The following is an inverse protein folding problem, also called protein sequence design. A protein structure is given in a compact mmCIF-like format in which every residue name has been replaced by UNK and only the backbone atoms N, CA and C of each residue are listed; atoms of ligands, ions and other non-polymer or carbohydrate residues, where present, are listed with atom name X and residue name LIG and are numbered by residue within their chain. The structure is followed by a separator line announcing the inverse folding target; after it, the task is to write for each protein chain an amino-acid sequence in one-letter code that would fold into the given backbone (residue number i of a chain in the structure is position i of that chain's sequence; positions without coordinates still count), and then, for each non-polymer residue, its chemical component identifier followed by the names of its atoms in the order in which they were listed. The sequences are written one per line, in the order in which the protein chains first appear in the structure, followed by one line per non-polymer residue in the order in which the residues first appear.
data_IF_405091632215
#
_entry.id   IF_405091632215
#
_cell.length_a   1.000
_cell.length_b   1.000
_cell.length_c   1.000
_cell.angle_alpha   90.00
_cell.angle_beta   90.00
_cell.angle_gamma   90.00
#
_symmetry.space_group_name_H-M   'P 1'
#
loop_
_entity.id
_entity.type
_entity.pdbx_description
1 polymer ?
#
# COMPACT_ATOMS: atom_id res chain seq x y z
N UNK A 1 -25.17 -2.11 35.07
CA UNK A 1 -23.72 -2.27 35.23
C UNK A 1 -23.16 -3.06 34.20
N UNK A 2 -23.02 -2.28 32.83
CA UNK A 2 -22.31 -3.77 31.61
C UNK A 2 -21.29 -4.34 32.33
N UNK A 3 -20.89 -5.48 31.59
CA UNK A 3 -19.50 -6.12 31.82
C UNK A 3 -18.99 -5.91 30.47
N UNK A 4 -17.74 -4.60 31.28
CA UNK A 4 -17.00 -4.78 30.39
C UNK A 4 -15.92 -6.05 29.99
N UNK A 5 -15.86 -6.76 29.00
CA UNK A 5 -14.79 -7.62 29.35
C UNK A 5 -13.58 -7.84 29.29
N UNK A 6 -12.56 -7.85 30.20
CA UNK A 6 -11.13 -7.65 29.99
C UNK A 6 -10.66 -8.89 29.32
N UNK A 7 -10.93 -8.91 28.49
CA UNK A 7 -10.17 -10.65 27.44
C UNK A 7 -9.82 -9.31 26.26
N UNK A 8 -8.21 -9.20 26.80
CA UNK A 8 -7.41 -8.63 25.66
C UNK A 8 -7.09 -9.76 24.60
N UNK A 9 -8.15 -8.90 23.45
CA UNK A 9 -7.79 -10.03 22.05
C UNK A 9 -6.38 -9.58 21.23
N UNK A 10 -5.33 -11.07 21.65
CA UNK A 10 -4.32 -11.04 20.91
C UNK A 10 -4.31 -10.46 19.57
N UNK A 11 -3.67 -9.41 19.05
CA UNK A 11 -3.39 -9.59 17.60
C UNK A 11 -2.56 -9.80 17.39
N UNK A 12 -2.24 -10.77 16.29
CA UNK A 12 -1.62 -11.31 15.51
C UNK A 12 -1.52 -11.32 13.90
N UNK A 13 -0.37 -11.10 12.95
CA UNK A 13 -0.65 -11.43 11.92
C UNK A 13 -1.07 -13.06 11.06
N UNK A 14 -2.09 -13.37 11.16
CA UNK A 14 -2.59 -14.68 11.05
C UNK A 14 -3.55 -14.72 9.86
N UNK A 15 -4.20 -15.80 9.62
CA UNK A 15 -5.33 -16.02 8.38
C UNK A 15 -6.64 -14.68 9.09
N UNK A 16 -6.70 -14.94 10.74
CA UNK A 16 -7.93 -14.00 10.57
C UNK A 16 -7.53 -13.05 10.38
N UNK A 17 -6.57 -12.07 10.23
CA UNK A 17 -5.81 -10.60 9.73
C UNK A 17 -6.39 -10.59 8.09
N UNK A 18 -6.11 -11.37 7.31
CA UNK A 18 -6.51 -11.43 6.01
C UNK A 18 -7.86 -11.44 5.45
N UNK A 19 -8.65 -12.43 6.56
CA UNK A 19 -10.10 -12.99 6.54
C UNK A 19 -11.25 -11.53 6.70
N UNK A 20 -10.34 -10.72 8.20
CA UNK A 20 -11.06 -9.35 8.59
C UNK A 20 -10.58 -8.36 7.49
N UNK A 21 -9.47 -8.37 6.79
CA UNK A 21 -8.96 -7.54 5.53
C UNK A 21 -9.84 -7.58 4.59
N UNK A 22 -10.70 -9.03 3.92
CA UNK A 22 -11.36 -9.34 3.38
C UNK A 22 -12.71 -8.37 3.85
N UNK A 23 -13.37 -9.03 4.64
CA UNK A 23 -14.28 -7.66 5.25
C UNK A 23 -14.27 -6.42 5.06
N UNK A 24 -12.98 -5.63 5.34
CA UNK A 24 -13.25 -4.70 5.07
C UNK A 24 -13.12 -3.86 3.60
N UNK A 25 -12.53 -4.67 3.13
CA UNK A 25 -12.41 -4.60 1.68
C UNK A 25 -13.55 -4.44 0.89
N UNK A 26 -14.33 -4.98 1.37
CA UNK A 26 -16.22 -4.89 1.04
C UNK A 26 -16.93 -3.67 1.17
N UNK A 27 -16.22 -3.24 2.09
CA UNK A 27 -16.33 -2.16 2.59
C UNK A 27 -15.46 -0.92 2.14
N UNK A 28 -14.73 -1.05 1.89
CA UNK A 28 -13.77 0.14 0.81
C UNK A 28 -14.19 -0.03 -0.26
N UNK A 29 -15.06 -0.95 -1.30
CA UNK A 29 -15.35 -1.00 -2.44
C UNK A 29 -16.90 -1.59 -2.07
N UNK A 30 -17.44 -0.32 -1.65
CA UNK A 30 -19.08 -0.90 -1.42
C UNK A 30 -20.22 -0.86 -2.96
N UNK A 31 -19.51 -0.06 -4.25
CA UNK A 31 -20.08 -0.19 -5.45
C UNK A 31 -18.98 0.16 -6.24
N UNK A 32 -18.72 0.20 -7.33
CA UNK A 32 -18.30 0.30 -8.40
C UNK A 32 -18.82 1.75 -9.18
N UNK A 33 -17.46 2.80 -8.44
CA UNK A 33 -18.02 4.28 -8.58
C UNK A 33 -16.49 4.23 -8.19
N UNK A 34 -16.06 5.83 -7.97
CA UNK A 34 -15.02 6.66 -8.45
C UNK A 34 -13.45 5.89 -7.57
N UNK A 35 -14.25 4.72 -6.76
CA UNK A 35 -12.81 4.35 -5.80
C UNK A 35 -12.43 3.32 -6.78
N UNK A 36 -13.00 2.47 -7.78
CA UNK A 36 -12.44 1.51 -8.82
C UNK A 36 -11.97 2.32 -9.84
N UNK A 37 -12.44 3.29 -9.86
CA UNK A 37 -11.72 4.23 -11.59
C UNK A 37 -10.06 4.80 -10.44
N UNK A 38 -10.51 5.17 -9.75
CA UNK A 38 -9.23 5.61 -9.56
C UNK A 38 -8.36 4.74 -9.01
N UNK A 39 -8.35 3.29 -8.47
CA UNK A 39 -7.40 2.05 -8.36
C UNK A 39 -6.88 2.09 -9.72
N UNK A 40 -7.52 1.72 -10.90
CA UNK A 40 -7.41 1.64 -12.07
C UNK A 40 -6.73 2.83 -12.49
N UNK A 41 -6.91 3.73 -12.38
CA UNK A 41 -5.90 5.43 -12.82
C UNK A 41 -4.78 5.10 -12.55
N UNK A 42 -4.35 4.95 -10.74
CA UNK A 42 -3.35 4.75 -9.92
C UNK A 42 -2.47 3.36 -10.64
N UNK A 43 -3.22 2.32 -10.91
CA UNK A 43 -2.75 1.26 -11.58
C UNK A 43 -1.85 1.80 -12.93
N UNK A 44 -2.64 2.39 -13.67
CA UNK A 44 -2.03 2.74 -15.09
C UNK A 44 -0.66 3.84 -15.20
N UNK A 45 -0.68 4.73 -14.25
CA UNK A 45 0.27 5.78 -13.98
C UNK A 45 1.36 5.15 -13.12
N UNK A 46 0.88 3.97 -12.59
CA UNK A 46 1.82 3.49 -11.70
C UNK A 46 3.12 2.66 -12.73
N UNK A 47 1.89 1.51 -13.75
CA UNK A 47 2.66 0.91 -14.75
C UNK A 47 3.22 2.02 -15.85
N UNK A 48 2.80 2.56 -16.20
CA UNK A 48 3.56 4.03 -16.80
C UNK A 48 4.72 4.92 -16.29
N UNK A 49 5.06 4.91 -15.33
CA UNK A 49 6.20 5.78 -14.73
C UNK A 49 7.32 4.15 -14.09
N UNK A 50 6.52 3.21 -14.52
CA UNK A 50 7.66 2.01 -14.09
C UNK A 50 8.40 2.09 -15.55
N UNK A 51 7.74 1.66 -16.76
CA UNK A 51 8.24 2.16 -18.27
C UNK A 51 9.07 3.41 -18.47
N UNK A 52 8.76 4.14 -18.00
CA UNK A 52 9.75 5.45 -17.72
C UNK A 52 11.27 5.15 -17.08
N UNK A 53 10.86 4.51 -15.54
CA UNK A 53 11.53 3.98 -14.92
C UNK A 53 13.11 2.96 -15.68
N UNK A 54 12.48 2.39 -15.91
CA UNK A 54 13.27 1.42 -17.49
C UNK A 54 14.00 1.93 -17.97
N UNK A 55 13.29 2.96 -19.07
CA UNK A 55 14.09 3.65 -20.06
C UNK A 55 15.17 4.62 -19.35
N UNK A 56 14.92 5.35 -18.29
CA UNK A 56 15.87 6.54 -18.01
C UNK A 56 17.26 5.49 -17.10
N UNK A 57 16.51 4.43 -17.00
CA UNK A 57 18.04 3.77 -16.33
C UNK A 57 19.10 3.16 -18.08
N UNK A 58 18.54 3.37 -18.46
CA UNK A 58 19.25 3.18 -19.69
C UNK A 58 20.05 4.20 -20.14
N UNK A 59 19.34 5.76 -20.04
CA UNK A 59 19.87 7.07 -20.24
C UNK A 59 21.06 7.31 -20.10
N UNK A 60 21.60 7.16 -18.84
CA UNK A 60 23.15 7.23 -18.60
C UNK A 60 24.27 6.78 -19.30
N UNK A 61 23.58 5.14 -19.52
CA UNK A 61 24.71 4.13 -20.12
C UNK A 61 24.66 4.57 -21.64
N UNK A 62 23.81 4.92 -22.25
CA UNK A 62 24.01 5.68 -23.46
C UNK A 62 24.89 7.19 -23.87
N UNK A 63 24.58 8.03 -22.69
CA UNK A 63 25.64 9.45 -22.58
C UNK A 63 27.17 9.15 -22.60
N UNK A 64 27.33 7.88 -21.16
CA UNK A 64 28.83 7.60 -21.18
C UNK A 64 29.34 7.15 -22.61
N UNK A 65 29.30 5.73 -23.37
CA UNK A 65 28.88 5.66 -24.78
C UNK A 65 29.43 6.58 -25.63
N UNK A 66 28.48 7.55 -26.30
CA UNK A 66 28.36 8.73 -26.58
C UNK A 66 29.74 9.46 -26.39
N UNK A 67 30.01 9.62 -25.17
CA UNK A 67 31.06 10.75 -24.75
C UNK A 67 32.69 9.82 -24.73
N UNK A 68 32.38 8.57 -24.95
CA UNK A 68 33.73 7.43 -25.48
C UNK A 68 34.29 7.79 -27.08
N UNK A 69 32.95 8.08 -28.30
CA UNK A 69 32.73 7.71 -28.94
C UNK A 69 32.62 9.42 -29.71
N UNK A 70 33.51 10.21 -28.66
CA UNK A 70 33.30 12.19 -29.05
C UNK A 70 32.40 12.73 -30.10
N UNK A 71 31.13 11.94 -29.98
CA UNK A 71 30.01 12.26 -31.17
C UNK A 71 29.02 13.12 -30.37
N UNK A 72 29.57 14.73 -30.10
CA UNK A 72 29.09 16.01 -29.98
C UNK A 72 27.28 16.03 -30.06
N UNK A 73 27.22 15.53 -31.58
CA UNK A 73 25.55 15.86 -31.57
C UNK A 73 24.64 14.79 -31.32
N UNK A 74 25.56 13.39 -30.96
CA UNK A 74 24.51 12.32 -30.47
C UNK A 74 24.13 12.71 -28.74
N UNK A 75 25.41 13.34 -28.70
CA UNK A 75 25.18 13.27 -26.93
C UNK A 75 24.19 14.36 -26.52
N UNK A 76 24.07 15.57 -27.25
CA UNK A 76 23.15 16.61 -27.17
C UNK A 76 21.69 16.23 -28.08
N UNK A 77 21.24 15.10 -28.33
CA UNK A 77 20.38 14.41 -28.74
C UNK A 77 19.73 13.97 -27.52
N UNK A 78 21.01 12.84 -27.10
CA UNK A 78 20.33 11.72 -26.11
C UNK A 78 20.20 12.73 -25.05
N UNK A 79 20.56 13.78 -24.66
CA UNK A 79 20.71 14.62 -23.44
C UNK A 79 19.55 15.31 -23.55
N UNK A 80 18.93 15.87 -23.97
CA UNK A 80 17.56 16.35 -24.55
C UNK A 80 16.15 15.34 -24.61
N UNK A 81 16.84 14.65 -25.07
CA UNK A 81 15.15 13.67 -25.04
C UNK A 81 15.26 12.63 -23.96
N UNK A 82 16.59 12.77 -23.04
CA UNK A 82 16.58 12.20 -21.61
C UNK A 82 16.01 13.41 -20.46
N UNK A 83 16.30 14.56 -21.09
CA UNK A 83 15.83 15.91 -19.72
C UNK A 83 14.11 15.99 -20.04
N UNK A 84 13.66 15.57 -21.54
CA UNK A 84 12.51 15.64 -21.46
C UNK A 84 11.58 14.59 -21.46
N UNK A 85 12.13 13.27 -21.66
CA UNK A 85 11.58 11.77 -20.90
C UNK A 85 11.76 11.89 -19.13
N UNK A 86 12.87 12.77 -18.31
CA UNK A 86 12.59 13.02 -17.02
C UNK A 86 11.94 13.65 -17.05
N UNK A 87 11.40 14.87 -17.35
CA UNK A 87 10.08 15.80 -16.77
C UNK A 87 8.51 15.31 -17.05
N UNK A 88 8.72 14.22 -18.03
CA UNK A 88 7.55 13.29 -18.58
C UNK A 88 7.05 12.20 -17.25
N UNK A 89 8.53 11.54 -16.66
CA UNK A 89 8.29 10.99 -15.19
C UNK A 89 7.99 11.88 -14.29
N UNK A 90 8.47 12.75 -13.84
CA UNK A 90 8.06 13.61 -13.08
C UNK A 90 6.55 14.08 -12.41
N UNK A 91 6.05 14.08 -13.80
CA UNK A 91 4.45 14.29 -13.88
C UNK A 91 3.61 13.00 -13.77
N UNK A 92 4.54 11.56 -14.83
CA UNK A 92 3.38 10.68 -14.13
C UNK A 92 3.87 10.40 -12.49
N UNK A 93 4.73 10.47 -11.86
CA UNK A 93 5.09 10.27 -10.03
C UNK A 93 3.69 11.15 -9.67
N UNK A 94 3.77 12.15 -9.88
CA UNK A 94 2.88 13.79 -8.77
C UNK A 94 1.60 12.95 -9.81
N UNK A 95 1.23 12.38 -10.55
CA UNK A 95 -0.16 12.01 -10.87
C UNK A 95 -0.51 10.68 -10.08
N UNK A 96 0.55 9.65 -10.09
CA UNK A 96 0.47 8.23 -9.30
C UNK A 96 0.76 8.56 -8.01
N UNK A 97 0.81 9.89 -7.07
CA UNK A 97 0.54 10.44 -6.17
C UNK A 97 -0.91 10.96 -6.18
N UNK A 98 -1.36 11.86 -6.58
CA UNK A 98 -2.62 12.12 -7.02
C UNK A 98 -3.39 11.16 -6.86
N UNK A 99 -3.64 10.23 -7.84
CA UNK A 99 -4.67 9.50 -7.70
C UNK A 99 -4.56 8.76 -6.67
N UNK A 100 -3.74 8.13 -5.94
CA UNK A 100 -3.82 7.76 -4.46
C UNK A 100 -4.34 8.40 -3.54
N UNK A 101 -4.19 9.59 -3.54
CA UNK A 101 -4.33 10.22 -2.61
C UNK A 101 -5.84 10.15 -2.82
N UNK A 102 -6.75 10.79 -3.89
CA UNK A 102 -8.04 10.32 -4.21
C UNK A 102 -8.60 8.87 -3.87
N UNK A 103 -8.21 7.84 -4.77
CA UNK A 103 -8.05 6.82 -3.63
C UNK A 103 -8.30 6.77 -2.32
N UNK A 104 -7.43 6.99 -1.31
CA UNK A 104 -7.69 7.47 -0.09
C UNK A 104 -8.94 8.31 0.60
N UNK A 105 -8.95 9.33 0.03
CA UNK A 105 -10.20 10.24 0.23
C UNK A 105 -11.79 9.44 -0.06
N UNK A 106 -11.92 8.69 -1.39
CA UNK A 106 -13.00 7.89 -1.40
C UNK A 106 -13.22 6.95 -0.42
N UNK A 107 -12.05 6.01 -0.34
CA UNK A 107 -12.04 5.13 0.93
C UNK A 107 -12.51 5.32 2.45
N UNK A 108 -11.61 6.24 2.48
CA UNK A 108 -12.17 6.97 4.15
C UNK A 108 -13.25 7.43 4.32
N UNK A 109 -14.25 7.89 3.27
CA UNK A 109 -15.72 8.32 3.06
C UNK A 109 -16.47 7.29 3.13
N UNK A 110 -16.12 5.89 2.27
CA UNK A 110 -16.83 5.13 1.86
C UNK A 110 -16.60 4.26 3.77
N UNK A 111 -15.41 3.99 4.36
CA UNK A 111 -15.90 3.61 5.35
C UNK A 111 -16.21 4.20 6.53
N UNK A 112 -16.17 5.51 6.81
CA UNK A 112 -16.92 6.65 7.67
C UNK A 112 -18.45 6.18 7.54
N UNK A 113 -18.83 6.46 6.63
CA UNK A 113 -20.30 6.86 6.28
C UNK A 113 -21.00 5.11 7.09
N UNK A 114 -19.85 4.16 6.32
CA UNK A 114 -20.56 2.80 6.55
C UNK A 114 -20.23 2.58 8.08
N UNK A 115 -19.28 2.77 8.59
CA UNK A 115 -19.34 2.66 10.24
C UNK A 115 -20.07 3.43 11.36
N UNK A 116 -20.44 4.75 10.38
CA UNK A 116 -21.38 4.82 10.92
C UNK A 116 -22.69 5.47 11.29
N UNK A 117 -23.10 4.34 9.98
CA UNK A 117 -24.50 3.42 9.45
C UNK A 117 -24.44 2.42 10.85
N UNK A 118 -23.42 1.62 10.83
CA UNK A 118 -23.36 0.51 12.00
C UNK A 118 -23.75 0.78 13.31
N UNK A 119 -22.61 2.02 13.66
CA UNK A 119 -23.06 2.34 15.18
C UNK A 119 -24.43 3.15 15.69
N UNK A 120 -24.71 3.90 14.70
CA UNK A 120 -26.10 4.14 15.24
C UNK A 120 -27.29 3.34 14.64
N UNK A 121 -27.37 2.29 14.21
CA UNK A 121 -28.11 1.31 14.15
C UNK A 121 -28.80 -0.12 15.31
N UNK A 122 -30.05 -0.24 15.51
CA UNK A 122 -30.49 -0.90 16.56
C UNK A 122 -30.07 -0.05 18.13
N UNK A 123 -29.56 0.67 18.10
CA UNK A 123 -28.98 1.68 19.57
C UNK A 123 -27.87 0.54 19.56
N UNK A 124 -26.82 0.60 19.18
CA UNK A 124 -25.67 -0.09 18.89
C UNK A 124 -24.49 0.94 19.77
N UNK A 125 -24.60 2.32 19.81
CA UNK A 125 -23.82 3.17 20.43
C UNK A 125 -24.30 2.43 21.99
N UNK A 126 -25.75 2.74 22.84
CA UNK A 126 -26.06 2.48 23.77
C UNK A 126 -25.31 1.22 24.15
N UNK A 127 -25.93 -0.32 23.55
CA UNK A 127 -25.09 -1.29 23.69
C UNK A 127 -23.57 -1.43 23.86
N UNK A 128 -22.53 -0.57 23.39
CA UNK A 128 -21.60 -1.02 23.40
C UNK A 128 -20.88 0.06 24.36
N UNK A 129 -21.96 1.09 24.43
CA UNK A 129 -21.07 2.09 25.77
C UNK A 129 -21.65 1.87 27.10
N UNK A 130 -22.60 0.98 27.04
CA UNK A 130 -23.61 0.97 28.61
C UNK A 130 -23.72 -0.18 28.99
N UNK A 131 -23.86 -1.19 28.25
CA UNK A 131 -24.40 -2.83 28.28
C UNK A 131 -23.11 -3.52 28.35
N UNK A 132 -22.55 -4.03 26.88
CA UNK A 132 -21.23 -4.70 26.95
C UNK A 132 -20.66 -3.99 25.34
N UNK A 133 -19.33 -4.00 25.99
CA UNK A 133 -18.36 -3.70 24.75
C UNK A 133 -17.79 -4.42 23.81
N UNK A 134 -18.15 -5.57 24.25
CA UNK A 134 -18.30 -6.96 22.31
C UNK A 134 -16.80 -6.87 22.17
N UNK A 135 -15.57 -6.33 23.86
CA UNK A 135 -14.03 -6.35 23.50
C UNK A 135 -13.79 -5.16 22.34
N UNK A 136 -15.00 -3.89 21.78
CA UNK A 136 -14.52 -2.90 21.27
C UNK A 136 -14.27 -1.69 22.10
N UNK A 137 -13.48 -1.32 22.51
CA UNK A 137 -12.05 0.19 23.18
C UNK A 137 -13.08 1.13 22.16
N UNK A 138 -13.21 2.60 22.95
CA UNK A 138 -13.02 3.89 22.58
C UNK A 138 -13.89 3.40 21.14
N UNK A 139 -14.96 3.22 20.49
CA UNK A 139 -15.50 3.24 19.42
C UNK A 139 -15.52 4.54 18.58
N UNK A 140 -14.99 5.52 18.88
CA UNK A 140 -14.78 7.04 18.51
C UNK A 140 -13.53 6.91 17.56
N UNK A 141 -12.89 6.31 18.88
CA UNK A 141 -11.35 6.77 17.91
C UNK A 141 -10.98 5.64 16.93
N UNK A 142 -12.07 5.04 17.09
CA UNK A 142 -11.61 3.53 16.14
C UNK A 142 -12.47 4.14 14.39
N UNK A 143 -13.90 4.42 14.34
CA UNK A 143 -14.15 5.12 13.30
C UNK A 143 -13.49 6.23 12.60
N UNK A 144 -13.08 7.31 13.66
CA UNK A 144 -12.34 8.48 13.12
C UNK A 144 -10.68 8.15 12.89
N UNK A 145 -9.86 7.76 13.63
CA UNK A 145 -8.66 7.77 13.33
C UNK A 145 -8.04 6.71 12.65
N UNK A 146 -8.59 5.60 13.54
CA UNK A 146 -7.58 4.24 13.25
C UNK A 146 -8.35 4.23 11.64
N UNK A 147 -9.26 4.37 11.29
CA UNK A 147 -10.30 4.09 9.77
C UNK A 147 -9.61 5.53 8.67
N UNK A 148 -8.85 6.53 9.52
CA UNK A 148 -7.89 7.38 8.58
C UNK A 148 -6.52 6.70 8.49
N UNK A 149 -5.97 6.52 9.61
CA UNK A 149 -4.53 6.32 9.28
C UNK A 149 -4.57 4.71 8.65
N UNK A 150 -5.62 3.74 8.67
CA UNK A 150 -5.83 2.23 7.75
C UNK A 150 -5.86 2.94 6.15
N UNK A 151 -6.70 3.70 5.77
CA UNK A 151 -7.15 4.33 4.91
C UNK A 151 -5.69 4.77 4.05
N UNK A 152 -5.25 5.34 4.68
CA UNK A 152 -4.29 6.62 4.16
C UNK A 152 -2.96 5.32 3.77
N UNK A 153 -2.26 4.49 5.00
CA UNK A 153 -1.87 3.45 4.99
C UNK A 153 -1.95 2.24 3.01
N UNK A 154 -3.19 1.74 3.57
CA UNK A 154 -3.33 1.17 2.47
C UNK A 154 -4.08 1.75 0.96
N UNK A 155 -3.86 2.66 0.88
CA UNK A 155 -3.91 3.94 -0.41
C UNK A 155 -3.44 4.08 -0.85
N UNK A 156 -2.07 5.07 -0.34
CA UNK A 156 -0.81 5.39 -0.44
C UNK A 156 0.31 4.82 -0.60
N UNK A 157 0.66 3.87 0.81
CA UNK A 157 1.89 2.88 0.50
C UNK A 157 1.31 1.59 0.06
N UNK A 158 0.59 1.30 0.00
CA UNK A 158 0.64 -0.47 -0.34
C UNK A 158 -0.31 -0.63 -1.36
N UNK A 159 -1.50 -0.25 -1.68
CA UNK A 159 -2.17 -0.32 -3.16
C UNK A 159 -1.59 -0.05 -4.35
N UNK A 160 -0.69 1.14 -4.10
CA UNK A 160 0.24 1.23 -5.86
C UNK A 160 1.29 0.20 -5.73
N UNK A 161 2.00 -0.32 -4.33
CA UNK A 161 3.09 -1.25 -4.74
C UNK A 161 2.48 -2.51 -5.19
N UNK A 162 1.30 -2.40 -4.25
CA UNK A 162 1.17 -4.37 -4.60
C UNK A 162 0.75 -4.13 -6.12
N UNK A 163 -0.10 -3.12 -6.79
CA UNK A 163 -0.58 -3.29 -8.15
C UNK A 163 0.41 -3.50 -8.87
N UNK A 164 1.57 -2.87 -9.04
CA UNK A 164 2.59 -2.43 -9.67
C UNK A 164 3.81 -4.12 -9.40
N UNK A 165 3.41 -4.45 -8.38
CA UNK A 165 4.67 -5.45 -7.82
C UNK A 165 4.91 -7.06 -9.03
N UNK A 166 3.40 -7.62 -9.11
CA UNK A 166 3.23 -8.47 -10.11
C UNK A 166 4.23 -8.28 -11.66
N UNK A 167 4.06 -7.46 -11.69
CA UNK A 167 4.30 -7.07 -12.87
C UNK A 167 5.86 -6.64 -13.61
N UNK A 168 6.61 -5.60 -12.01
CA UNK A 168 7.63 -5.86 -11.61
C UNK A 168 8.44 -6.78 -11.80
N UNK A 169 8.03 -7.84 -10.83
CA UNK A 169 8.59 -9.23 -10.66
C UNK A 169 8.70 -9.98 -11.59
N UNK A 170 7.80 -10.29 -12.37
CA UNK A 170 7.56 -10.96 -13.81
C UNK A 170 8.62 -10.12 -14.78
N UNK A 171 8.72 -9.08 -14.74
CA UNK A 171 9.85 -8.46 -16.26
C UNK A 171 11.35 -8.71 -15.58
N UNK A 172 11.55 -8.20 -14.51
CA UNK A 172 12.66 -8.53 -13.67
C UNK A 172 13.49 -9.69 -13.31
N UNK A 173 12.28 -10.71 -13.25
CA UNK A 173 12.37 -12.33 -13.48
C UNK A 173 13.07 -12.96 -14.88
N UNK A 174 12.28 -12.17 -15.82
CA UNK A 174 12.40 -12.74 -16.89
C UNK A 174 14.01 -12.08 -17.95
N UNK A 175 13.90 -10.41 -17.44
CA UNK A 175 15.17 -10.51 -17.57
C UNK A 175 16.54 -10.85 -16.89
N UNK A 176 16.48 -11.22 -15.42
CA UNK A 176 17.23 -11.84 -14.60
C UNK A 176 17.96 -13.42 -15.46
N UNK A 177 16.57 -14.12 -16.42
CA UNK A 177 16.44 -15.21 -17.01
C UNK A 177 17.34 -15.55 -17.74
N UNK A 178 17.47 -14.66 -18.70
CA UNK A 178 18.12 -14.15 -20.20
C UNK A 178 19.58 -14.15 -19.71
N UNK A 179 19.94 -12.77 -18.58
CA UNK A 179 21.20 -12.76 -18.25
C UNK A 179 22.03 -13.79 -17.18
N UNK A 180 21.52 -14.61 -16.24
CA UNK A 180 22.33 -15.30 -15.64
C UNK A 180 21.30 -16.90 -15.58
N UNK A 181 20.96 -17.32 -16.24
CA UNK A 181 19.97 -18.27 -16.43
C UNK A 181 19.29 -18.67 -15.49
N UNK A 182 18.90 -20.21 -15.03
CA UNK A 182 17.93 -20.16 -13.92
C UNK A 182 17.91 -20.51 -12.39
N UNK A 183 19.72 -20.46 -12.56
CA UNK A 183 20.88 -20.83 -11.44
C UNK A 183 20.20 -19.34 -10.40
N UNK A 184 20.48 -18.49 -11.05
CA UNK A 184 20.51 -17.32 -10.62
C UNK A 184 19.10 -16.54 -10.10
N UNK A 185 17.93 -17.40 -10.81
CA UNK A 185 16.49 -16.63 -10.10
C UNK A 185 16.47 -17.55 -8.76
N UNK A 186 16.71 -18.93 -8.82
CA UNK A 186 16.81 -19.69 -7.91
C UNK A 186 17.82 -19.05 -6.66
N UNK A 187 18.62 -18.27 -6.62
CA UNK A 187 18.98 -18.06 -5.58
C UNK A 187 18.44 -16.56 -4.83
N UNK A 188 17.85 -15.98 -6.10
CA UNK A 188 17.42 -14.77 -5.41
C UNK A 188 15.79 -15.01 -5.35
N UNK A 189 15.22 -16.15 -5.69
CA UNK A 189 13.94 -16.34 -4.82
C UNK A 189 14.39 -17.42 -3.94
N UNK A 190 15.52 -18.16 -3.38
CA UNK A 190 15.70 -18.50 -2.29
C UNK A 190 16.25 -17.41 -0.95
N UNK A 191 17.07 -16.25 -1.51
CA UNK A 191 17.18 -14.85 -0.25
C UNK A 191 16.08 -14.51 -0.37
N UNK A 192 15.03 -14.20 -1.13
CA UNK A 192 13.67 -13.90 -0.59
C UNK A 192 12.59 -14.72 0.46
N UNK A 193 12.45 -15.86 0.08
CA UNK A 193 11.88 -17.04 1.38
C UNK A 193 12.34 -16.54 2.69
N UNK A 194 13.68 -16.54 2.94
CA UNK A 194 14.52 -16.67 3.96
C UNK A 194 14.37 -14.85 5.00
N UNK A 195 14.37 -13.60 3.51
CA UNK A 195 13.84 -12.72 4.52
C UNK A 195 12.95 -12.41 4.67
N UNK A 196 11.42 -13.44 4.12
CA UNK A 196 10.14 -12.97 4.28
C UNK A 196 10.01 -13.71 5.89
N UNK A 197 10.84 -14.96 5.74
CA UNK A 197 10.37 -15.60 7.28
C UNK A 197 10.94 -15.00 8.45
N UNK A 198 12.42 -14.46 8.15
CA UNK A 198 13.22 -13.55 9.31
C UNK A 198 12.23 -12.23 9.17
N UNK A 199 11.85 -11.91 8.22
CA UNK A 199 10.70 -10.27 8.75
C UNK A 199 9.61 -10.79 9.53
N UNK A 200 9.04 -12.20 9.33
CA UNK A 200 7.41 -12.49 9.86
C UNK A 200 7.86 -12.57 11.41
N UNK A 201 8.95 -13.22 11.83
CA UNK A 201 9.45 -13.65 13.04
C UNK A 201 9.55 -12.11 14.22
N UNK A 202 10.49 -11.41 12.84
CA UNK A 202 10.53 -9.93 13.95
C UNK A 202 9.32 -9.22 13.71
N UNK A 203 8.16 -9.19 13.10
CA UNK A 203 7.09 -8.46 13.06
C UNK A 203 6.20 -9.15 13.96
N UNK A 204 6.06 -10.04 14.51
CA UNK A 204 4.98 -10.63 15.27
C UNK A 204 4.84 -10.32 16.28
N UNK A 205 5.93 -9.82 17.10
CA UNK A 205 5.76 -8.98 18.18
C UNK A 205 5.83 -7.53 17.72
N UNK A 206 5.66 -7.67 17.36
CA UNK A 206 5.66 -5.78 16.97
C UNK A 206 4.33 -5.58 17.28
N UNK A 207 3.36 -6.57 16.38
CA UNK A 207 2.54 -6.12 15.91
C UNK A 207 1.59 -6.13 17.50
N UNK A 208 1.80 -7.24 18.17
CA UNK A 208 1.02 -6.74 19.85
C UNK A 208 1.02 -5.72 20.57
N UNK A 209 2.43 -5.28 20.26
CA UNK A 209 3.14 -4.14 21.36
C UNK A 209 2.28 -2.75 20.80
N UNK A 210 2.04 -2.43 19.86
CA UNK A 210 1.89 -1.44 18.75
C UNK A 210 0.39 -1.44 19.12
N UNK A 211 -0.68 -2.48 19.32
CA UNK A 211 -1.62 -2.58 19.45
C UNK A 211 -2.27 -2.43 20.50
N UNK A 212 -1.34 -2.64 21.87
CA UNK A 212 -1.34 -2.09 23.36
C UNK A 212 -1.18 -0.61 23.32
N UNK A 213 0.12 -0.14 22.45
CA UNK A 213 0.34 1.46 22.66
C UNK A 213 -0.99 2.21 22.25
N UNK A 214 -1.55 2.05 21.25
CA UNK A 214 -3.15 2.58 20.55
C UNK A 214 -4.27 2.08 22.00
N UNK A 215 -4.37 0.95 22.33
CA UNK A 215 -5.12 1.14 23.44
C UNK A 215 -4.90 1.92 24.58
N UNK A 216 -3.48 2.11 24.96
CA UNK A 216 -3.11 3.24 25.73
C UNK A 216 -3.55 4.76 25.65
N UNK A 217 -3.05 5.12 24.60
CA UNK A 217 -2.95 6.08 24.03
C UNK A 217 -4.67 6.95 24.05
N UNK A 218 -5.39 5.83 23.99
CA UNK A 218 -6.94 5.87 23.70
C UNK A 218 -7.58 6.12 25.56
N UNK A 219 -7.21 5.26 25.94
CA UNK A 219 -7.53 5.49 27.37
C UNK A 219 -6.80 6.61 28.06
N UNK A 220 -6.05 7.69 27.42
CA UNK A 220 -5.62 8.53 27.94
C UNK A 220 -6.27 9.32 27.60
N UNK A 221 -6.88 9.52 26.35
CA UNK A 221 -7.51 11.03 25.80
C UNK A 221 -9.03 11.09 26.33
#
# INVERSE_FOLDING_TARGET
MGKHRRDEKDFHFDYYFFRCLANVTTILFPRIEWAVLFMFATLLFAIASEVLTFLMGMVPGRIYQALVDKSKSEFWHIFIIGSIAYIGKCVLIALKSFTSWQLYLSWRKNAVIKLQQFYFNNHTYYKINNIDDYGIDNPDQRITQDTERMCNQLAINIMPSILIGPFVIAFYTYKTYITTGGLGIGIIYGYFVVGVIVNKFLMSPMVKWNARVQKTEGDFR
#
